data_IF_333931001500
#
_entry.id   IF_333931001500
#
_cell.length_a   1.000
_cell.length_b   1.000
_cell.length_c   1.000
_cell.angle_alpha   90.00
_cell.angle_beta   90.00
_cell.angle_gamma   90.00
#
_symmetry.space_group_name_H-M   'P 1'
#
loop_
_entity.id
_entity.type
_entity.pdbx_description
1 polymer ?
#
# COMPACT_ATOMS: atom_id res chain seq x y z
N UNK A 1 9.14 -30.26 11.60
CA UNK A 1 9.22 -29.58 10.28
C UNK A 1 9.41 -28.64 11.17
N UNK A 2 10.80 -27.59 10.75
CA UNK A 2 11.22 -25.81 10.94
C UNK A 2 10.39 -25.50 9.98
N UNK A 3 9.09 -24.85 10.94
CA UNK A 3 8.62 -23.74 9.89
C UNK A 3 9.45 -22.24 9.82
N UNK A 4 9.73 -22.35 8.82
CA UNK A 4 10.65 -21.04 8.25
C UNK A 4 9.55 -20.08 9.05
N UNK A 5 10.58 -18.98 10.10
CA UNK A 5 10.16 -17.81 10.76
C UNK A 5 10.57 -17.06 10.01
N UNK A 6 9.86 -16.09 9.05
CA UNK A 6 10.12 -14.96 8.57
C UNK A 6 9.70 -13.65 9.06
N UNK A 7 10.88 -12.73 9.69
CA UNK A 7 9.91 -11.73 10.51
C UNK A 7 10.16 -10.64 9.84
N UNK A 8 10.39 -10.55 8.53
CA UNK A 8 10.60 -9.34 8.12
C UNK A 8 9.41 -8.70 7.03
N UNK A 9 9.00 -7.53 8.16
CA UNK A 9 7.82 -6.87 7.40
C UNK A 9 8.46 -5.55 7.35
N UNK A 10 7.99 -4.71 6.06
CA UNK A 10 8.72 -3.25 6.12
C UNK A 10 7.48 -2.19 6.11
N UNK A 11 7.93 -0.93 6.78
CA UNK A 11 7.30 -0.24 6.75
C UNK A 11 7.04 0.23 5.54
N UNK A 12 5.60 1.50 5.66
CA UNK A 12 5.12 1.42 4.27
C UNK A 12 6.10 2.68 3.67
N UNK A 13 6.63 3.54 3.87
CA UNK A 13 7.48 4.33 3.32
C UNK A 13 9.06 3.65 2.87
N UNK A 14 9.07 2.69 3.33
CA UNK A 14 10.24 1.92 2.58
C UNK A 14 10.17 1.08 1.28
N UNK A 15 8.48 0.76 1.67
CA UNK A 15 7.98 0.14 0.41
C UNK A 15 7.57 0.97 -0.78
N UNK A 16 7.37 2.25 -0.49
CA UNK A 16 7.18 3.53 -1.69
C UNK A 16 8.79 4.10 -2.21
N UNK A 17 9.71 3.88 -1.05
CA UNK A 17 10.87 3.65 -2.10
C UNK A 17 11.30 2.88 -2.40
N UNK A 18 11.07 1.63 -2.36
CA UNK A 18 11.37 0.50 -3.40
C UNK A 18 10.62 0.42 -4.38
N UNK A 19 9.06 1.18 -4.52
CA UNK A 19 8.67 1.43 -5.53
C UNK A 19 8.94 2.41 -6.54
N UNK A 20 9.22 3.25 -6.03
CA UNK A 20 9.51 4.95 -6.82
C UNK A 20 11.02 4.38 -7.59
N UNK A 21 12.29 3.62 -6.84
CA UNK A 21 13.52 2.87 -7.20
C UNK A 21 13.54 2.05 -8.83
N UNK A 22 11.98 1.84 -8.51
CA UNK A 22 11.69 0.44 -9.79
C UNK A 22 10.82 1.42 -10.87
N UNK A 23 10.59 2.83 -10.39
CA UNK A 23 9.50 3.45 -11.49
C UNK A 23 8.26 3.04 -11.33
N UNK A 24 7.76 2.72 -10.24
CA UNK A 24 6.12 2.60 -9.78
C UNK A 24 6.12 4.12 -9.39
N UNK A 25 4.89 4.76 -9.53
CA UNK A 25 4.68 6.13 -9.10
C UNK A 25 4.29 5.77 -8.25
N UNK A 26 4.63 6.89 -6.70
CA UNK A 26 4.15 6.98 -5.63
C UNK A 26 3.86 8.67 -5.21
N UNK A 27 2.37 8.72 -4.71
CA UNK A 27 2.96 10.01 -4.39
C UNK A 27 4.02 10.80 -3.13
N UNK A 28 4.17 11.75 -3.66
CA UNK A 28 5.15 12.59 -3.22
C UNK A 28 5.23 12.84 -1.10
N UNK A 29 5.77 11.91 -0.68
CA UNK A 29 5.89 11.74 0.93
C UNK A 29 7.36 12.06 1.50
N UNK A 30 6.87 12.18 2.99
CA UNK A 30 8.47 12.31 3.90
C UNK A 30 7.98 11.58 4.84
N UNK A 31 9.03 11.44 5.71
CA UNK A 31 8.90 10.31 7.04
C UNK A 31 9.33 11.55 8.35
N UNK A 32 8.31 11.87 9.40
CA UNK A 32 8.63 12.82 10.34
C UNK A 32 8.79 12.00 11.80
N UNK A 33 9.96 11.96 12.45
CA UNK A 33 10.40 11.41 13.62
C UNK A 33 9.64 12.19 14.73
N UNK A 34 9.72 13.93 14.50
CA UNK A 34 8.87 14.62 15.17
C UNK A 34 7.89 15.51 14.97
N UNK A 35 7.25 16.00 15.46
CA UNK A 35 6.04 17.02 15.15
C UNK A 35 6.36 18.01 14.16
N UNK A 36 7.35 18.49 14.64
CA UNK A 36 8.25 19.81 13.93
C UNK A 36 8.75 19.18 12.48
N UNK A 37 9.46 18.00 12.44
CA UNK A 37 9.34 17.53 11.04
C UNK A 37 7.85 17.19 10.26
N UNK A 38 7.30 16.61 10.53
CA UNK A 38 6.31 16.79 10.13
C UNK A 38 5.20 17.90 9.41
N UNK A 39 5.15 18.93 10.18
CA UNK A 39 4.78 20.43 9.74
C UNK A 39 6.03 20.59 8.52
N UNK A 40 7.55 20.45 8.91
CA UNK A 40 8.29 20.52 7.74
C UNK A 40 7.35 20.29 6.28
N UNK A 41 7.60 19.08 6.32
CA UNK A 41 7.25 17.87 5.47
C UNK A 41 5.90 18.32 4.37
N UNK A 42 4.89 18.87 5.72
CA UNK A 42 3.85 18.90 4.99
C UNK A 42 3.68 20.51 3.88
N UNK A 43 4.58 21.46 4.99
CA UNK A 43 4.76 22.72 4.00
C UNK A 43 5.45 22.32 2.30
N UNK A 44 5.98 21.56 2.38
CA UNK A 44 6.88 21.10 1.65
C UNK A 44 6.31 20.24 0.39
N UNK A 45 5.38 19.78 0.37
CA UNK A 45 4.58 18.91 -0.23
C UNK A 45 3.96 20.19 -1.40
N UNK A 46 3.52 21.55 -0.66
CA UNK A 46 2.73 22.50 -1.21
C UNK A 46 1.38 22.15 -1.75
N UNK A 47 0.33 21.56 -0.42
CA UNK A 47 -0.92 21.23 -1.09
C UNK A 47 -1.58 21.38 0.30
N UNK A 48 -2.48 21.47 0.07
CA UNK A 48 -3.96 21.55 1.15
C UNK A 48 -3.94 20.11 1.56
N UNK A 49 -4.31 18.92 0.43
CA UNK A 49 -4.34 17.76 0.39
C UNK A 49 -3.30 16.99 0.65
N UNK A 50 -3.41 16.89 2.40
CA UNK A 50 -2.18 16.04 3.17
C UNK A 50 -2.48 14.92 4.12
N UNK A 51 -1.97 14.11 3.88
CA UNK A 51 -2.35 12.80 5.06
C UNK A 51 -1.41 11.87 5.75
N UNK A 52 -1.50 12.11 7.17
CA UNK A 52 -0.46 11.54 7.91
C UNK A 52 -0.82 9.88 8.08
N UNK A 53 0.00 9.21 7.61
CA UNK A 53 -0.04 7.62 8.48
C UNK A 53 0.90 7.15 9.25
N UNK A 54 0.28 6.86 10.42
CA UNK A 54 1.17 6.07 11.32
C UNK A 54 2.66 4.94 10.77
N UNK A 55 3.18 4.65 11.11
CA UNK A 55 4.18 3.65 10.59
C UNK A 55 4.54 2.92 11.69
N UNK A 56 3.59 1.83 12.00
CA UNK A 56 3.39 0.80 12.76
C UNK A 56 3.30 -0.64 11.47
N UNK A 57 3.64 -1.33 12.09
CA UNK A 57 3.53 -2.86 11.60
C UNK A 57 2.16 -3.71 12.29
N UNK A 58 1.33 -2.96 11.54
CA UNK A 58 0.10 -3.80 11.76
C UNK A 58 -1.21 -3.00 10.42
N UNK A 59 -1.66 -3.67 9.96
CA UNK A 59 -2.78 -3.10 9.34
C UNK A 59 -4.27 -2.78 9.78
N UNK A 60 -5.23 -2.27 9.09
CA UNK A 60 -6.64 -1.41 9.74
C UNK A 60 -6.15 -0.48 10.59
N UNK A 61 -4.74 0.28 10.39
CA UNK A 61 -4.33 1.84 10.96
C UNK A 61 -5.76 2.77 10.69
N UNK A 62 -6.33 3.01 9.72
CA UNK A 62 -7.09 4.13 9.10
C UNK A 62 -8.66 3.75 9.79
N UNK A 63 -9.10 2.42 10.99
CA UNK A 63 -10.01 2.17 11.63
C UNK A 63 -9.43 2.00 12.86
N UNK A 64 -8.05 2.31 13.29
CA UNK A 64 -7.64 1.82 14.47
C UNK A 64 -8.02 3.47 15.36
N UNK A 65 -6.79 3.85 16.58
CA UNK A 65 -7.46 4.40 17.30
C UNK A 65 -5.80 4.88 18.26
N UNK A 66 -5.30 5.89 18.57
CA UNK A 66 -4.04 6.29 19.09
C UNK A 66 -4.81 6.10 20.94
N UNK A 67 -4.11 5.29 21.37
CA UNK A 67 -4.66 5.33 23.07
C UNK A 67 -5.15 6.60 24.06
N UNK A 68 -6.05 6.58 24.24
CA UNK A 68 -6.29 8.07 24.75
C UNK A 68 -7.07 9.26 24.09
N UNK A 69 -7.15 8.40 22.99
CA UNK A 69 -7.45 9.85 21.85
C UNK A 69 -8.48 9.13 20.63
N UNK A 70 -9.22 9.49 19.81
CA UNK A 70 -10.01 9.79 18.78
C UNK A 70 -9.24 9.95 17.61
N UNK A 71 -7.79 10.21 17.84
CA UNK A 71 -7.16 10.02 16.51
C UNK A 71 -6.54 8.81 15.96
N UNK A 72 -7.25 8.64 14.49
CA UNK A 72 -6.96 7.27 13.74
C UNK A 72 -5.40 7.37 13.46
N UNK A 73 -4.85 6.11 13.14
CA UNK A 73 -3.53 5.71 12.18
C UNK A 73 -3.49 6.36 10.94
N UNK A 74 -4.85 6.91 10.16
CA UNK A 74 -4.37 7.36 9.07
C UNK A 74 -5.60 8.74 9.16
N UNK A 75 -4.89 9.78 8.90
CA UNK A 75 -5.95 11.29 9.64
C UNK A 75 -5.50 12.31 8.09
N UNK A 76 -6.39 12.91 7.94
CA UNK A 76 -6.52 14.09 6.67
C UNK A 76 -6.20 15.47 7.09
N UNK A 77 -5.31 16.24 6.79
CA UNK A 77 -4.89 17.41 7.34
C UNK A 77 -4.67 19.05 5.92
N UNK A 78 -4.95 20.02 6.22
CA UNK A 78 -4.65 21.11 5.44
C UNK A 78 -3.57 21.91 5.38
N UNK A 79 -3.15 22.28 6.95
CA UNK A 79 -2.10 22.86 6.75
C UNK A 79 -0.90 22.30 7.35
N UNK A 80 0.47 22.83 7.80
CA UNK A 80 1.55 22.39 8.44
C UNK A 80 0.93 21.97 10.19
N UNK A 81 0.57 23.40 10.30
CA UNK A 81 0.09 23.21 11.86
C UNK A 81 -1.03 22.25 12.44
N UNK A 82 -1.69 21.67 11.66
CA UNK A 82 -2.26 20.61 11.66
C UNK A 82 -1.86 19.11 11.79
N UNK A 83 -0.96 19.54 10.78
CA UNK A 83 0.00 17.80 10.75
C UNK A 83 1.14 18.26 11.75
N UNK A 84 1.35 18.61 12.36
CA UNK A 84 2.39 19.37 13.56
C UNK A 84 1.55 18.72 14.87
N UNK A 85 0.26 18.64 15.07
CA UNK A 85 -0.87 18.34 15.69
C UNK A 85 -1.28 17.04 16.02
N UNK A 86 -1.20 16.93 14.96
CA UNK A 86 -1.92 15.59 14.70
C UNK A 86 -0.59 14.01 14.71
N UNK A 87 0.38 15.08 14.33
CA UNK A 87 1.89 14.35 14.84
C UNK A 87 2.30 14.03 15.94
N UNK A 88 1.87 15.47 16.89
CA UNK A 88 2.32 15.01 18.29
C UNK A 88 1.29 13.92 19.19
N UNK A 89 0.10 13.79 18.63
CA UNK A 89 -0.83 12.68 19.20
C UNK A 89 -0.73 11.68 18.47
N UNK A 90 0.44 10.85 17.41
CA UNK A 90 0.55 9.60 16.82
C UNK A 90 1.83 9.24 17.75
N UNK A 91 3.03 10.27 17.27
CA UNK A 91 4.54 9.91 17.69
C UNK A 91 4.68 9.73 19.23
N UNK A 92 5.68 8.43 19.78
CA UNK A 92 5.64 7.85 21.43
C UNK A 92 3.93 6.99 21.43
N UNK A 93 3.00 6.86 20.65
CA UNK A 93 1.80 6.95 21.73
C UNK A 93 1.67 5.49 21.08
N UNK A 94 0.83 4.75 21.47
CA UNK A 94 0.17 3.19 21.09
C UNK A 94 -1.12 3.21 20.00
N UNK A 95 -0.66 2.83 18.92
CA UNK A 95 -2.05 2.88 18.10
C UNK A 95 -2.39 1.37 18.30
N UNK A 96 -4.10 1.28 18.27
CA UNK A 96 -4.64 -0.04 18.77
C UNK A 96 -5.23 -0.24 17.58
N UNK A 97 -5.16 -1.16 16.74
CA UNK A 97 -6.45 -1.61 15.52
C UNK A 97 -6.30 -3.19 16.08
N UNK A 98 -7.62 -3.41 15.46
CA UNK A 98 -8.16 -4.86 15.03
C UNK A 98 -7.09 -6.20 15.11
N UNK A 99 -5.83 -5.73 14.65
CA UNK A 99 -4.89 -6.65 14.48
C UNK A 99 -3.51 -6.84 15.87
N UNK A 100 -3.71 -5.48 16.11
CA UNK A 100 -2.90 -5.44 17.65
C UNK A 100 -3.58 -5.57 19.22
N UNK A 101 -4.61 -6.10 19.06
CA UNK A 101 -5.54 -5.85 20.35
C UNK A 101 -5.09 -4.63 21.16
N UNK A 102 -5.61 -4.72 22.41
CA UNK A 102 -5.51 -4.01 23.22
C UNK A 102 -4.32 -3.40 23.70
N UNK A 103 -2.90 -4.39 23.38
CA UNK A 103 -1.34 -3.67 23.94
C UNK A 103 -1.14 -3.09 23.11
N UNK A 104 -1.96 -2.53 21.80
CA UNK A 104 -0.98 -1.22 20.53
C UNK A 104 0.00 -1.70 19.96
N UNK A 105 0.78 -0.76 19.30
CA UNK A 105 2.33 -0.70 18.61
C UNK A 105 2.37 0.74 19.16
N UNK A 106 3.55 0.80 19.46
CA UNK A 106 4.14 2.38 19.66
C UNK A 106 4.95 2.51 17.78
N UNK A 107 4.03 3.86 17.90
CA UNK A 107 4.36 4.52 16.83
C UNK A 107 5.12 5.26 16.78
N UNK A 108 6.71 5.24 16.50
CA UNK A 108 8.07 5.92 16.44
C UNK A 108 8.02 7.13 15.35
N UNK A 109 7.02 6.92 14.29
CA UNK A 109 7.68 8.13 12.95
C UNK A 109 6.04 7.79 12.38
N UNK A 110 5.65 9.24 11.61
CA UNK A 110 4.45 9.46 10.90
C UNK A 110 4.89 9.27 9.04
N UNK A 111 4.16 8.79 7.96
CA UNK A 111 4.74 9.27 6.93
C UNK A 111 3.54 10.63 6.53
N UNK A 112 3.89 11.69 6.31
CA UNK A 112 3.36 12.48 5.64
C UNK A 112 3.04 12.55 4.06
N UNK A 113 2.36 12.66 3.59
CA UNK A 113 1.93 12.18 2.06
C UNK A 113 0.74 12.70 1.39
N UNK A 114 0.63 13.42 -0.14
CA UNK A 114 -0.37 13.91 -0.70
C UNK A 114 -1.22 12.97 -0.93
N UNK A 115 -2.65 13.05 -0.32
CA UNK A 115 -4.00 12.55 -0.67
C UNK A 115 -4.16 12.73 -2.16
N UNK A 116 -4.79 11.71 -2.40
CA UNK A 116 -5.08 10.95 -3.55
C UNK A 116 -6.43 11.10 -3.45
N UNK A 117 -7.51 11.05 -4.55
CA UNK A 117 -8.50 11.40 -4.89
C UNK A 117 -8.89 10.16 -6.44
N UNK A 118 -8.75 8.84 -6.05
CA UNK A 118 -8.55 8.27 -7.12
C UNK A 118 -10.38 7.62 -7.49
N UNK A 119 -10.82 7.98 -9.03
CA UNK A 119 -11.82 8.09 -9.58
C UNK A 119 -12.28 6.11 -9.16
N UNK A 120 -11.69 5.50 -9.35
CA UNK A 120 -11.08 4.06 -9.06
C UNK A 120 -10.26 3.31 -8.59
N UNK A 121 -10.55 2.63 -7.55
CA UNK A 121 -9.41 2.06 -6.61
C UNK A 121 -9.40 0.17 -7.30
N UNK A 122 -8.16 -0.26 -7.15
CA UNK A 122 -7.88 -1.39 -7.74
C UNK A 122 -7.16 -2.20 -6.56
N UNK A 123 -6.99 -3.51 -6.64
CA UNK A 123 -6.38 -4.10 -5.39
C UNK A 123 -5.35 -5.50 -6.53
N UNK A 124 -3.66 -5.24 -6.68
CA UNK A 124 -2.77 -5.80 -7.05
C UNK A 124 -2.13 -6.37 -6.01
N UNK A 125 -1.51 -7.74 -6.36
CA UNK A 125 -0.64 -8.17 -5.33
C UNK A 125 0.09 -9.13 -5.77
N UNK A 126 1.23 -9.85 -5.86
CA UNK A 126 2.24 -10.42 -5.82
C UNK A 126 2.76 -11.41 -4.82
N UNK A 127 2.30 -12.41 -4.82
CA UNK A 127 2.38 -13.04 -3.53
C UNK A 127 3.02 -14.81 -4.10
N UNK A 128 3.84 -15.38 -2.85
CA UNK A 128 4.44 -16.75 -2.72
C UNK A 128 3.25 -17.19 -2.67
N UNK A 129 2.71 -18.59 -3.31
CA UNK A 129 1.37 -19.46 -3.08
C UNK A 129 1.60 -21.01 -3.20
N UNK A 130 1.68 -21.87 -1.87
CA UNK A 130 1.54 -23.13 -1.54
C UNK A 130 1.44 -24.18 -2.75
N UNK A 131 -0.70 -23.56 -2.64
CA UNK A 131 -1.17 -24.40 -4.17
C UNK A 131 -1.33 -24.32 -5.32
N UNK A 132 -0.51 -22.96 -5.58
CA UNK A 132 0.16 -22.68 -6.77
C UNK A 132 1.72 -23.42 -7.02
N UNK A 133 2.35 -24.01 -6.10
CA UNK A 133 3.60 -24.26 -6.47
C UNK A 133 4.90 -22.86 -6.43
N UNK A 134 4.10 -21.87 -6.18
CA UNK A 134 4.89 -20.47 -6.93
C UNK A 134 4.42 -19.07 -6.58
N UNK A 135 4.87 -18.29 -7.52
CA UNK A 135 4.22 -16.63 -7.55
C UNK A 135 3.12 -16.73 -8.07
N UNK A 136 1.74 -16.18 -7.39
CA UNK A 136 0.65 -15.49 -8.16
C UNK A 136 0.86 -14.18 -7.83
N UNK A 137 0.32 -13.48 -9.03
CA UNK A 137 -0.41 -12.47 -9.19
C UNK A 137 -2.35 -12.39 -9.25
N UNK A 138 -2.12 -11.54 -8.25
CA UNK A 138 -3.32 -11.44 -7.55
C UNK A 138 -4.28 -10.08 -7.97
N UNK A 139 -5.46 -9.87 -8.54
CA UNK A 139 -5.98 -8.52 -8.85
C UNK A 139 -7.57 -8.77 -8.52
N UNK A 140 -8.04 -7.54 -8.38
CA UNK A 140 -9.50 -7.14 -8.03
C UNK A 140 -9.92 -5.66 -8.90
N UNK A 141 -10.76 -5.82 -9.04
CA UNK A 141 -11.79 -4.27 -9.25
C UNK A 141 -12.12 -3.95 -8.30
N UNK A 142 -11.99 -4.19 -7.24
CA UNK A 142 -12.69 -3.75 -5.74
C UNK A 142 -11.04 -3.52 -5.29
N UNK A 143 -10.63 -2.16 -5.17
CA UNK A 143 -9.15 -1.67 -4.15
C UNK A 143 -9.94 -1.02 -3.34
N UNK A 144 -9.35 -0.64 -1.71
CA UNK A 144 -9.30 -0.52 -0.71
C UNK A 144 -10.30 -0.54 0.38
N UNK A 145 -10.35 -1.58 -0.05
CA UNK A 145 -11.20 -2.83 0.80
C UNK A 145 -10.01 -4.19 1.32
N UNK A 146 -10.21 -5.13 2.10
CA UNK A 146 -9.64 -5.84 2.81
C UNK A 146 -9.88 -7.04 1.70
N UNK A 147 -9.02 -7.92 1.27
CA UNK A 147 -8.42 -9.10 0.23
C UNK A 147 -9.50 -10.27 0.80
N UNK A 148 -9.19 -10.43 2.25
CA UNK A 148 -9.80 -11.31 3.10
C UNK A 148 -11.33 -11.45 2.94
N UNK A 149 -11.95 -10.51 3.00
CA UNK A 149 -13.40 -9.88 2.81
C UNK A 149 -14.09 -10.24 1.77
N UNK A 150 -13.08 -9.78 0.67
CA UNK A 150 -13.75 -9.98 -0.82
C UNK A 150 -13.61 -11.10 -1.35
N UNK A 151 -12.73 -11.73 -0.48
CA UNK A 151 -12.54 -13.55 -0.76
C UNK A 151 -13.82 -14.57 -0.19
N UNK A 152 -14.32 -14.03 0.99
CA UNK A 152 -15.22 -14.55 1.71
C UNK A 152 -16.68 -13.99 0.97
N UNK A 153 -16.81 -12.94 0.82
CA UNK A 153 -18.22 -12.41 0.19
C UNK A 153 -18.30 -12.39 -1.12
N UNK A 154 -17.10 -12.39 -2.42
CA UNK A 154 -17.65 -12.46 -3.90
C UNK A 154 -16.27 -12.84 -4.15
N UNK A 155 -15.44 -14.46 -4.32
CA UNK A 155 -14.72 -14.52 -4.32
C UNK A 155 -14.47 -14.51 -6.16
N UNK A 156 -15.66 -14.32 -6.70
CA UNK A 156 -15.15 -13.89 -8.15
C UNK A 156 -14.60 -12.76 -8.64
N UNK A 157 -14.94 -12.03 -7.34
CA UNK A 157 -14.23 -10.06 -8.29
C UNK A 157 -12.71 -10.71 -8.01
N UNK A 158 -12.04 -11.88 -7.27
CA UNK A 158 -10.59 -11.82 -7.72
C UNK A 158 -10.28 -12.63 -8.48
N UNK A 159 -8.68 -12.26 -9.21
CA UNK A 159 -8.57 -12.99 -10.33
C UNK A 159 -7.22 -13.36 -9.78
N UNK A 160 -6.74 -14.87 -9.95
CA UNK A 160 -5.50 -15.46 -9.86
C UNK A 160 -4.74 -15.55 -11.00
N UNK A 161 -3.37 -15.31 -11.51
CA UNK A 161 -3.00 -15.39 -12.23
C UNK A 161 -1.30 -16.29 -12.07
N UNK A 162 -1.24 -17.58 -11.53
CA UNK A 162 -0.16 -18.16 -11.27
C UNK A 162 0.87 -18.24 -12.49
N UNK A 163 2.45 -17.99 -11.98
CA UNK A 163 3.65 -17.53 -12.70
C UNK A 163 4.47 -18.91 -12.45
N UNK A 164 4.65 -19.05 -13.75
CA UNK A 164 5.73 -19.92 -13.51
C UNK A 164 7.12 -19.45 -12.96
N UNK A 165 8.41 -20.06 -11.97
CA UNK A 165 9.36 -18.68 -11.37
C UNK A 165 10.52 -18.76 -12.88
N UNK A 166 10.74 -19.89 -12.94
CA UNK A 166 11.39 -19.93 -14.20
C UNK A 166 10.91 -19.18 -15.67
N UNK A 167 9.80 -19.61 -15.66
CA UNK A 167 9.63 -18.86 -17.53
C UNK A 167 9.36 -16.86 -16.80
N UNK A 168 8.56 -17.06 -15.63
CA UNK A 168 8.86 -15.41 -15.53
C UNK A 168 7.14 -15.01 -15.97
N UNK A 169 6.89 -13.58 -15.46
CA UNK A 169 5.51 -13.08 -16.08
C UNK A 169 5.61 -12.97 -17.77
N UNK A 170 4.56 -13.95 -18.22
CA UNK A 170 4.48 -14.09 -19.91
C UNK A 170 3.44 -12.41 -20.29
N UNK A 171 3.98 -12.16 -21.86
CA UNK A 171 2.66 -11.55 -22.40
C UNK A 171 1.37 -11.68 -22.15
N UNK A 172 1.08 -13.16 -22.96
CA UNK A 172 -0.44 -13.26 -22.54
C UNK A 172 -1.11 -13.70 -21.36
N UNK A 173 -0.10 -13.53 -19.96
CA UNK A 173 -0.82 -13.33 -18.81
C UNK A 173 -0.69 -11.80 -18.22
N UNK A 174 0.08 -10.99 -18.74
CA UNK A 174 0.06 -9.53 -18.45
C UNK A 174 -0.99 -8.64 -18.89
N UNK A 175 -1.55 -9.69 -19.79
CA UNK A 175 -2.77 -9.05 -21.13
C UNK A 175 -4.01 -9.03 -20.37
N UNK A 176 -3.99 -10.18 -19.42
CA UNK A 176 -5.20 -11.34 -19.12
C UNK A 176 -5.30 -10.59 -18.09
N UNK A 177 -3.86 -10.04 -17.09
CA UNK A 177 -4.55 -9.55 -15.61
C UNK A 177 -4.78 -7.97 -16.00
N UNK A 178 -5.26 -7.02 -16.90
CA UNK A 178 -5.20 -5.96 -17.46
C UNK A 178 -6.53 -5.77 -17.61
N UNK A 179 -6.39 -6.74 -18.63
CA UNK A 179 -8.44 -7.39 -18.75
C UNK A 179 -9.15 -7.66 -17.80
N UNK A 180 -8.64 -8.43 -16.87
CA UNK A 180 -9.10 -9.09 -15.39
C UNK A 180 -9.76 -7.79 -14.83
N UNK A 181 -8.82 -6.63 -14.47
CA UNK A 181 -9.28 -5.30 -13.76
C UNK A 181 -9.99 -4.55 -14.45
N UNK A 182 -10.28 -5.01 -16.14
CA UNK A 182 -10.84 -3.87 -16.88
C UNK A 182 -10.59 -2.67 -17.23
N UNK A 183 -8.86 -2.34 -16.93
CA UNK A 183 -8.47 -1.46 -17.62
C UNK A 183 -8.59 -0.89 -18.96
N UNK A 184 -9.17 0.45 -19.56
CA UNK A 184 -9.36 1.11 -20.73
C UNK A 184 -7.93 1.37 -21.39
N UNK A 185 -8.08 1.58 -22.71
CA UNK A 185 -6.83 1.64 -23.53
C UNK A 185 -5.86 2.37 -22.98
N UNK A 186 -6.26 3.77 -23.00
CA UNK A 186 -4.93 5.12 -22.19
C UNK A 186 -4.12 4.29 -20.90
N UNK A 187 -5.07 3.63 -20.06
CA UNK A 187 -4.44 2.95 -18.56
C UNK A 187 -3.92 1.62 -19.01
N UNK A 188 -3.79 1.34 -20.28
CA UNK A 188 -3.24 -0.42 -20.30
C UNK A 188 -1.83 -0.75 -20.09
N UNK A 189 -1.38 0.71 -20.87
CA UNK A 189 0.68 0.49 -20.80
C UNK A 189 0.58 0.66 -19.63
N UNK A 190 0.47 2.07 -19.19
CA UNK A 190 1.02 2.28 -17.74
C UNK A 190 0.81 1.25 -16.47
N UNK A 191 -0.48 -0.06 -16.47
CA UNK A 191 -0.54 -0.74 -15.38
C UNK A 191 0.17 -1.70 -16.43
N UNK A 192 0.59 -1.99 -16.84
CA UNK A 192 0.85 -3.39 -17.30
C UNK A 192 2.70 -3.31 -17.24
N UNK A 193 3.16 -1.79 -17.14
CA UNK A 193 4.28 -1.36 -16.66
C UNK A 193 4.86 -1.39 -15.08
N UNK A 194 3.59 -1.45 -14.75
CA UNK A 194 3.58 -1.31 -13.13
C UNK A 194 3.35 -2.87 -12.89
N UNK A 195 2.34 -3.57 -13.14
CA UNK A 195 2.60 -5.03 -12.57
C UNK A 195 3.96 -6.01 -13.57
N UNK A 196 4.13 -5.38 -14.21
CA UNK A 196 5.96 -6.40 -14.57
C UNK A 196 7.16 -5.78 -13.59
N UNK A 197 6.75 -4.23 -13.22
CA UNK A 197 8.22 -3.92 -12.24
C UNK A 197 6.95 -4.70 -10.99
N UNK A 198 6.48 -4.48 -10.41
CA UNK A 198 5.82 -5.26 -9.19
C UNK A 198 6.49 -6.55 -9.09
N UNK A 199 6.44 -7.58 -10.44
CA UNK A 199 6.68 -8.99 -9.98
C UNK A 199 7.97 -9.18 -10.46
N UNK A 200 8.82 -8.18 -10.97
CA UNK A 200 10.25 -8.13 -10.86
C UNK A 200 10.95 -7.72 -9.82
N UNK A 201 10.12 -6.76 -8.73
CA UNK A 201 10.73 -6.24 -7.66
C UNK A 201 10.47 -7.39 -6.61
N UNK A 202 9.23 -7.99 -6.66
CA UNK A 202 8.82 -9.53 -5.48
C UNK A 202 10.14 -10.41 -6.12
N UNK A 203 10.49 -10.79 -7.30
CA UNK A 203 11.87 -11.32 -7.20
C UNK A 203 13.03 -11.10 -6.81
N UNK A 204 13.08 -9.94 -7.12
CA UNK A 204 14.62 -9.50 -6.78
C UNK A 204 15.25 -9.03 -5.40
N UNK A 205 13.90 -8.72 -4.94
CA UNK A 205 13.44 -8.96 -2.73
C UNK A 205 13.21 -10.42 -2.30
N UNK A 206 13.37 -10.87 -3.06
CA UNK A 206 13.07 -12.87 -2.35
C UNK A 206 12.03 -12.32 -1.90
N UNK A 207 10.50 -11.33 -2.09
CA UNK A 207 9.48 -11.04 -1.34
C UNK A 207 8.33 -12.50 -1.06
N UNK A 208 7.92 -12.52 -0.11
CA UNK A 208 6.16 -13.30 0.21
C UNK A 208 5.57 -12.47 -0.13
N UNK A 209 4.92 -11.37 -0.03
CA UNK A 209 3.83 -10.77 -0.56
C UNK A 209 4.42 -9.21 -0.52
N UNK A 210 3.84 -8.73 -2.03
CA UNK A 210 4.11 -7.33 -2.19
C UNK A 210 2.59 -6.83 -2.85
N UNK A 211 2.24 -6.41 -1.77
CA UNK A 211 0.30 -6.26 -2.14
C UNK A 211 0.32 -4.01 -2.36
N UNK A 212 -0.23 -3.48 -3.08
CA UNK A 212 -1.06 -2.74 -3.43
C UNK A 212 -2.10 -2.32 -3.24
N UNK A 213 -2.65 -1.99 -2.00
CA UNK A 213 -4.04 -1.56 -2.14
C UNK A 213 -4.63 -0.48 -1.29
N UNK A 214 -5.31 1.08 -2.06
CA UNK A 214 -5.26 0.50 -2.99
C UNK A 214 -4.64 0.98 -3.89
N UNK A 215 -4.18 0.05 -5.49
CA UNK A 215 -3.87 0.48 -6.45
C UNK A 215 -4.96 1.86 -7.52
N UNK A 216 -4.21 2.85 -7.99
CA UNK A 216 -5.36 3.90 -8.68
C UNK A 216 -4.92 4.46 -9.71
N UNK A 217 -5.73 4.61 -10.54
CA UNK A 217 -5.76 5.28 -11.94
C UNK A 217 -6.17 6.58 -11.67
N UNK A 218 -5.26 7.70 -12.34
CA UNK A 218 -5.82 9.12 -12.29
C UNK A 218 -6.10 9.35 -13.65
N UNK A 219 -7.37 10.72 -14.23
CA UNK A 219 -7.77 10.82 -15.39
C UNK A 219 -7.12 11.23 -16.45
N UNK A 220 -5.75 11.11 -16.26
CA UNK A 220 -4.83 10.81 -17.74
C UNK A 220 -3.90 9.87 -17.95
N UNK A 221 -4.74 8.61 -17.05
CA UNK A 221 -3.86 7.37 -17.67
C UNK A 221 -2.24 7.60 -16.77
N UNK A 222 -2.29 8.54 -15.52
CA UNK A 222 -1.36 8.32 -15.06
C UNK A 222 -1.44 7.43 -13.77
N UNK A 223 -0.22 6.47 -13.23
CA UNK A 223 -1.22 6.00 -12.14
C UNK A 223 -0.34 6.25 -10.59
N UNK A 224 -0.91 6.06 -9.90
CA UNK A 224 -0.39 6.45 -8.13
C UNK A 224 -0.91 5.03 -7.63
N UNK A 225 -0.14 4.51 -6.75
CA UNK A 225 0.26 3.77 -5.51
C UNK A 225 0.49 4.18 -4.03
#
# INVERSE_FOLDING_TARGET
>A
VFQQTRHLQVHEYIAYTFLKERGIPTPPFGVAKTPDEAAKIAADLKTKDIVLKAQVYAGGRGLGHFEGTNVSGVEMCETPEQAKTLASSMIGKLLITKQTGTPGKICNSVMVTTRMFPRKEYYISVMMETSFDGPVIIVSKQGGINIEDIAATNPEAISYTPINIMKGLTLEQLNKIVDDLGIQEEGRKITSSIICNLYELFIEKDALLLEINPFALDICGECMS
#
